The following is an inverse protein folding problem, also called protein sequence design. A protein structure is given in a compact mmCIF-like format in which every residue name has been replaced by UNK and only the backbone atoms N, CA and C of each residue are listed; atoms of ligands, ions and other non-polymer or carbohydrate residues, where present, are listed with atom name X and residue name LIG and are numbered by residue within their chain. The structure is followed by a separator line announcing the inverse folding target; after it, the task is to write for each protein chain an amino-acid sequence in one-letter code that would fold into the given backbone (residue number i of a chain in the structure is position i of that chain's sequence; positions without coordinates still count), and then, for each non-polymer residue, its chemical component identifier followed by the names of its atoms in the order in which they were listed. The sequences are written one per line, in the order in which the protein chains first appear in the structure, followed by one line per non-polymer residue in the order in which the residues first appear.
data_IF_748411820009
#
_entry.id   IF_748411820009
#
_cell.length_a   1.000
_cell.length_b   1.000
_cell.length_c   1.000
_cell.angle_alpha   90.00
_cell.angle_beta   90.00
_cell.angle_gamma   90.00
#
_symmetry.space_group_name_H-M   'P 1'
#
loop_
_entity.id
_entity.type
_entity.pdbx_description
1 polymer ?
#
# COMPACT_ATOMS: atom_id res chain seq x y z
N UNK A 1 -22.03 -7.35 -14.49
CA UNK A 1 -21.34 -7.91 -13.21
C UNK A 1 -20.11 -8.46 -14.02
N UNK A 2 -20.32 -9.94 -15.12
CA UNK A 2 -19.00 -10.22 -15.51
C UNK A 2 -17.95 -9.16 -15.93
N UNK A 3 -18.22 -7.89 -17.00
CA UNK A 3 -17.22 -7.02 -17.53
C UNK A 3 -16.84 -6.25 -16.18
N UNK A 4 -17.82 -5.78 -15.40
CA UNK A 4 -17.23 -5.36 -14.38
C UNK A 4 -16.57 -5.39 -13.50
N UNK A 5 -16.42 -6.89 -13.18
CA UNK A 5 -15.05 -7.47 -12.46
C UNK A 5 -14.29 -7.44 -13.05
N UNK A 6 -13.88 -7.58 -14.42
CA UNK A 6 -12.82 -7.19 -15.57
C UNK A 6 -12.14 -6.12 -15.16
N UNK A 7 -13.15 -5.52 -15.61
CA UNK A 7 -12.05 -3.71 -15.51
C UNK A 7 -12.27 -3.28 -14.35
N UNK A 8 -12.49 -4.08 -12.85
CA UNK A 8 -11.96 -3.50 -11.91
C UNK A 8 -10.75 -4.51 -11.90
N UNK A 9 -10.72 -5.82 -11.62
CA UNK A 9 -9.25 -6.32 -11.85
C UNK A 9 -7.78 -5.62 -12.49
N UNK A 10 -8.32 -5.12 -13.91
CA UNK A 10 -7.33 -4.13 -14.80
C UNK A 10 -6.97 -2.72 -14.17
N UNK A 11 -8.08 -2.10 -13.46
CA UNK A 11 -7.73 -1.22 -12.77
C UNK A 11 -6.56 -1.50 -11.30
N UNK A 12 -6.62 -2.69 -10.23
CA UNK A 12 -6.36 -3.05 -9.37
C UNK A 12 -4.85 -3.40 -10.11
N UNK A 13 -4.58 -3.96 -11.06
CA UNK A 13 -3.48 -4.51 -11.88
C UNK A 13 -2.57 -3.36 -12.08
N UNK A 14 -3.21 -2.44 -12.58
CA UNK A 14 -2.71 -0.84 -13.08
C UNK A 14 -2.15 -0.29 -12.06
N UNK A 15 -2.52 0.21 -10.87
CA UNK A 15 -2.13 0.66 -9.73
C UNK A 15 -0.99 -0.19 -9.38
N UNK A 16 -1.35 -1.24 -8.92
CA UNK A 16 -0.34 -2.42 -8.44
C UNK A 16 0.86 -2.31 -8.91
N UNK A 17 1.12 -2.00 -10.38
CA UNK A 17 2.10 -1.88 -11.22
C UNK A 17 2.58 -0.51 -11.13
N UNK A 18 1.77 0.85 -11.22
CA UNK A 18 2.63 2.04 -10.95
C UNK A 18 3.21 2.36 -8.97
N UNK A 19 2.19 1.58 -7.73
CA UNK A 19 3.15 1.29 -6.94
C UNK A 19 4.66 0.88 -7.02
N UNK A 20 4.48 -0.49 -7.50
CA UNK A 20 5.53 -1.56 -8.15
C UNK A 20 6.75 -0.70 -8.70
N UNK A 21 6.70 -0.07 -9.56
CA UNK A 21 7.42 0.72 -10.19
C UNK A 21 8.18 2.03 -9.65
N UNK A 22 7.09 2.82 -8.72
CA UNK A 22 7.65 3.72 -7.41
C UNK A 22 8.55 3.26 -5.97
N UNK A 23 8.06 2.26 -6.11
CA UNK A 23 9.23 0.99 -4.52
C UNK A 23 10.24 1.93 -4.18
N UNK A 24 11.39 1.97 -4.94
CA UNK A 24 12.65 2.02 -5.13
C UNK A 24 12.77 3.72 -4.55
N UNK A 25 12.25 4.32 -5.12
CA UNK A 25 12.06 5.91 -5.06
C UNK A 25 11.50 6.48 -3.57
N UNK A 26 10.38 5.66 -3.29
CA UNK A 26 9.47 5.42 -2.10
C UNK A 26 10.24 5.52 -0.96
N UNK A 27 10.90 4.60 -1.02
CA UNK A 27 11.82 3.88 -0.04
C UNK A 27 12.93 4.94 0.70
N UNK A 28 13.39 5.75 -0.78
CA UNK A 28 14.54 6.65 -0.47
C UNK A 28 13.44 7.91 0.55
N UNK A 29 12.49 8.07 -0.21
CA UNK A 29 11.89 9.55 0.18
C UNK A 29 11.39 9.28 1.65
N UNK A 30 11.02 8.08 2.20
CA UNK A 30 10.91 7.75 3.43
C UNK A 30 12.00 7.74 4.40
N UNK A 31 13.17 7.09 4.09
CA UNK A 31 14.01 7.18 5.01
C UNK A 31 14.62 8.01 5.03
N UNK A 32 14.72 9.61 4.10
CA UNK A 32 14.55 11.13 3.78
C UNK A 32 14.02 11.91 4.74
N UNK A 33 12.68 11.61 4.96
CA UNK A 33 11.58 12.00 5.32
C UNK A 33 12.08 11.75 7.18
N UNK A 34 12.16 10.34 7.58
CA UNK A 34 12.68 10.24 8.85
C UNK A 34 13.93 10.42 9.61
N UNK A 35 14.99 10.42 8.73
CA UNK A 35 16.01 11.03 9.29
C UNK A 35 16.21 12.90 9.37
N UNK A 36 15.08 13.71 8.43
CA UNK A 36 14.76 14.98 8.75
C UNK A 36 14.12 14.89 10.09
N UNK A 37 12.83 14.24 10.31
CA UNK A 37 12.48 14.61 11.64
C UNK A 37 13.30 13.79 12.37
N UNK A 38 14.21 12.68 13.02
CA UNK A 38 14.96 12.74 13.79
C UNK A 38 16.24 13.75 14.01
N UNK A 39 16.23 14.33 12.87
CA UNK A 39 17.76 15.43 13.43
C UNK A 39 16.75 16.67 14.03
N UNK A 40 15.67 16.87 13.80
CA UNK A 40 15.09 18.31 14.36
C UNK A 40 15.02 17.95 15.94
N UNK A 41 14.55 16.39 16.12
CA UNK A 41 14.76 15.82 17.59
C UNK A 41 16.17 16.71 18.45
N UNK A 42 17.15 16.74 17.58
CA UNK A 42 18.69 16.63 18.20
C UNK A 42 18.93 17.60 18.67
N UNK A 43 18.26 19.01 18.16
CA UNK A 43 19.34 20.38 18.20
C UNK A 43 19.23 20.81 19.47
N UNK A 44 18.97 19.88 20.39
CA UNK A 44 19.16 20.20 21.96
C UNK A 44 20.75 19.91 22.15
N UNK A 45 21.57 20.84 22.41
CA UNK A 45 22.92 20.65 22.78
C UNK A 45 22.94 19.94 24.44
N UNK A 46 23.53 18.86 25.06
CA UNK A 46 23.50 18.83 26.34
C UNK A 46 24.90 19.47 26.62
N UNK A 47 24.18 21.48 27.01
CA UNK A 47 25.83 22.00 27.98
C UNK A 47 26.15 21.59 28.79
N UNK A 48 26.79 20.39 28.63
CA UNK A 48 27.46 19.98 30.09
C UNK A 48 28.26 21.65 30.84
N UNK A 49 28.11 22.01 31.70
CA UNK A 49 28.77 22.90 32.11
C UNK A 49 29.52 21.94 32.73
N UNK A 50 30.81 22.84 32.62
CA UNK A 50 32.15 22.44 32.98
C UNK A 50 32.20 22.99 34.33
N UNK A 51 31.94 22.30 35.19
CA UNK A 51 31.90 22.76 37.02
C UNK A 51 33.43 21.76 37.19
N UNK A 52 34.29 22.44 37.33
CA UNK A 52 35.52 22.39 37.57
C UNK A 52 35.32 22.19 39.25
N UNK A 53 35.29 21.07 39.67
CA UNK A 53 35.26 20.73 41.54
C UNK A 53 36.06 19.21 41.77
N UNK A 54 37.12 19.37 42.33
CA UNK A 54 38.27 18.21 42.54
C UNK A 54 37.25 17.67 43.59
N UNK A 55 36.98 16.40 43.85
CA UNK A 55 37.34 15.54 44.41
C UNK A 55 37.13 15.55 46.44
N UNK A 56 36.20 15.12 46.82
CA UNK A 56 37.13 14.26 47.48
C UNK A 56 35.21 13.44 48.32
N UNK A 57 35.39 11.57 48.66
CA UNK A 57 34.45 11.69 49.50
C UNK A 57 33.13 10.51 49.46
N UNK A 58 33.76 8.92 49.18
CA UNK A 58 33.15 7.70 49.97
C UNK A 58 32.62 6.96 48.89
N UNK A 59 32.85 6.10 48.11
CA UNK A 59 32.41 4.57 48.47
C UNK A 59 30.95 3.95 48.88
N UNK A 60 30.63 3.45 47.63
CA UNK A 60 30.44 1.81 47.89
C UNK A 60 28.87 1.58 47.33
N UNK A 61 29.03 0.27 46.65
CA UNK A 61 27.85 -0.74 46.47
C UNK A 61 26.24 0.03 46.01
N UNK A 62 25.77 -0.02 45.17
CA UNK A 62 24.68 -1.49 44.43
C UNK A 62 23.78 -1.14 43.45
N UNK A 63 24.33 -2.06 42.49
CA UNK A 63 23.48 -2.23 41.10
C UNK A 63 22.07 -2.49 41.70
N UNK A 64 20.92 -1.59 40.83
CA UNK A 64 19.67 -1.77 40.95
C UNK A 64 19.04 -1.18 39.38
N UNK A 65 19.14 -1.56 38.48
CA UNK A 65 18.17 -1.66 37.53
C UNK A 65 16.18 -0.85 37.85
N UNK A 66 16.72 0.39 37.08
CA UNK A 66 15.70 1.73 36.80
C UNK A 66 15.10 1.56 36.06
N UNK A 67 14.29 1.42 35.09
CA UNK A 67 13.79 2.09 33.85
C UNK A 67 13.14 3.51 33.81
N UNK A 68 13.82 4.09 33.38
CA UNK A 68 13.03 5.35 33.11
C UNK A 68 11.65 5.29 32.34
N UNK A 69 10.72 5.63 33.18
CA UNK A 69 9.57 5.51 32.98
C UNK A 69 8.98 6.88 32.22
N UNK A 70 9.18 7.43 31.08
CA UNK A 70 8.01 8.45 30.98
C UNK A 70 8.41 9.77 31.09
N UNK A 71 8.94 10.56 30.29
CA UNK A 71 8.76 11.74 29.81
C UNK A 71 8.15 12.54 28.51
N UNK A 72 6.85 11.89 28.14
CA UNK A 72 6.25 12.76 26.70
C UNK A 72 6.23 13.90 26.99
N UNK A 73 6.91 15.11 26.52
CA UNK A 73 6.90 15.76 26.64
C UNK A 73 7.16 16.46 25.09
N UNK A 74 5.90 16.53 25.23
CA UNK A 74 5.41 17.37 23.71
C UNK A 74 6.05 18.62 23.46
N UNK A 75 6.76 18.87 22.37
CA UNK A 75 7.28 19.98 22.11
C UNK A 75 6.17 20.16 20.82
N UNK A 76 5.43 20.96 21.00
CA UNK A 76 4.49 21.48 20.37
C UNK A 76 5.25 22.60 19.80
N UNK A 77 6.37 22.60 18.80
CA UNK A 77 6.77 23.78 18.36
C UNK A 77 6.93 23.21 16.62
N UNK A 78 6.15 24.01 16.16
CA UNK A 78 5.94 23.83 14.31
C UNK A 78 7.11 23.84 14.22
N UNK A 79 7.39 22.34 13.29
CA UNK A 79 8.31 21.46 12.23
C UNK A 79 8.01 22.25 11.21
N UNK A 80 8.85 23.08 10.97
CA UNK A 80 8.91 23.67 9.69
C UNK A 80 9.27 22.64 8.17
N UNK A 81 8.36 21.61 7.60
CA UNK A 81 8.69 21.33 6.85
C UNK A 81 8.92 21.82 5.90
N UNK A 82 10.46 21.33 5.88
CA UNK A 82 11.58 22.02 4.49
C UNK A 82 11.00 21.84 3.39
N UNK A 83 11.07 22.82 2.34
CA UNK A 83 10.73 22.59 1.12
C UNK A 83 11.12 21.33 0.50
N UNK A 84 11.96 20.65 0.45
CA UNK A 84 12.99 19.47 0.50
C UNK A 84 11.62 18.09 0.84
N UNK A 85 11.51 18.27 2.01
CA UNK A 85 10.98 17.25 2.87
C UNK A 85 9.55 17.27 2.72
N UNK A 86 8.59 18.41 2.48
CA UNK A 86 7.26 18.36 1.40
C UNK A 86 7.50 18.05 0.39
N UNK A 87 8.60 18.16 -0.92
CA UNK A 87 7.94 17.22 -1.64
C UNK A 87 8.07 15.63 -1.46
N UNK A 88 8.79 15.25 -0.59
CA UNK A 88 9.16 13.31 -0.04
C UNK A 88 7.54 13.41 0.50
N UNK A 89 7.44 13.71 1.33
CA UNK A 89 5.84 13.43 1.86
C UNK A 89 5.01 13.76 0.91
N UNK A 90 4.55 14.47 0.13
CA UNK A 90 3.46 14.56 -1.39
C UNK A 90 3.67 13.26 -2.07
N UNK A 91 4.99 12.97 -2.39
CA UNK A 91 5.11 11.48 -3.09
C UNK A 91 4.82 10.32 -2.24
N UNK A 92 5.27 10.43 -0.93
CA UNK A 92 4.68 9.26 -0.06
C UNK A 92 3.28 8.97 -0.27
N UNK A 93 2.61 10.60 -0.14
CA UNK A 93 0.84 10.51 0.23
C UNK A 93 0.61 9.92 -1.44
N UNK A 94 0.90 10.32 -2.61
CA UNK A 94 0.80 9.86 -3.49
C UNK A 94 1.04 8.76 -3.55
N UNK A 95 1.84 8.05 -3.73
CA UNK A 95 2.09 6.53 -3.27
C UNK A 95 1.08 5.93 -2.63
N UNK A 96 0.87 6.02 -1.52
CA UNK A 96 -0.10 5.72 -0.51
C UNK A 96 -1.88 5.96 -1.28
N UNK A 97 -1.88 6.69 -1.93
CA UNK A 97 -3.34 7.04 -2.74
C UNK A 97 -3.46 5.58 -3.82
N UNK A 98 -2.00 5.46 -4.68
CA UNK A 98 -2.37 4.77 -5.52
C UNK A 98 -2.69 3.26 -4.94
N UNK A 99 -1.88 2.74 -4.07
CA UNK A 99 -1.92 1.72 -3.23
C UNK A 99 -3.60 1.59 -2.35
N UNK A 100 -4.24 2.70 -2.12
CA UNK A 100 -5.39 2.67 -1.47
C UNK A 100 -6.28 3.01 -2.93
N UNK A 101 -6.52 2.82 -3.99
CA UNK A 101 -7.24 2.31 -5.10
C UNK A 101 -6.69 1.03 -5.23
N UNK A 102 -5.95 0.53 -5.54
CA UNK A 102 -5.72 -0.85 -5.77
C UNK A 102 -6.31 -1.56 -5.24
N UNK A 103 -6.58 -1.31 -3.89
CA UNK A 103 -7.15 -2.08 -2.38
C UNK A 103 -8.50 -2.04 -3.10
N UNK A 104 -9.27 -0.77 -3.01
CA UNK A 104 -10.45 -0.58 -3.47
C UNK A 104 -11.14 -0.95 -4.82
N UNK A 105 -10.11 -0.90 -5.92
CA UNK A 105 -10.48 -2.03 -7.37
C UNK A 105 -10.31 -3.43 -7.39
N UNK A 106 -9.87 -3.85 -6.07
CA UNK A 106 -9.52 -5.41 -5.57
C UNK A 106 -10.94 -5.95 -5.19
N UNK A 107 -11.23 -5.08 -3.69
CA UNK A 107 -12.25 -5.34 -3.20
C UNK A 107 -13.82 -5.34 -4.13
N UNK A 108 -14.16 -4.11 -4.89
CA UNK A 108 -14.31 -4.43 -5.92
C UNK A 108 -14.84 -5.22 -7.12
N UNK A 109 -13.68 -5.42 -7.87
CA UNK A 109 -13.83 -6.64 -8.17
C UNK A 109 -14.18 -8.11 -7.93
N UNK A 110 -13.59 -8.50 -6.81
CA UNK A 110 -13.94 -9.60 -5.84
C UNK A 110 -15.53 -9.57 -5.63
N UNK A 111 -16.18 -8.13 -5.11
CA UNK A 111 -17.66 -8.22 -5.05
C UNK A 111 -18.61 -8.66 -6.11
N UNK A 112 -17.91 -7.73 -7.31
CA UNK A 112 -18.59 -8.36 -8.80
C UNK A 112 -18.40 -9.54 -9.36
N UNK A 113 -16.85 -10.05 -9.22
CA UNK A 113 -17.15 -11.44 -9.42
C UNK A 113 -18.04 -12.37 -8.64
N UNK A 114 -18.34 -12.36 -7.45
CA UNK A 114 -19.20 -13.36 -6.84
C UNK A 114 -20.41 -13.21 -7.11
N UNK A 115 -20.76 -12.12 -7.75
CA UNK A 115 -22.47 -11.51 -8.26
C UNK A 115 -22.16 -11.74 -9.61
N UNK A 116 -21.45 -12.09 -10.29
CA UNK A 116 -21.24 -12.69 -11.69
C UNK A 116 -21.70 -14.24 -11.50
N UNK A 117 -21.05 -14.91 -10.43
CA UNK A 117 -20.92 -16.26 -10.46
C UNK A 117 -21.71 -16.47 -9.78
N UNK A 118 -22.60 -16.09 -8.67
CA UNK A 118 -24.05 -16.37 -8.11
C UNK A 118 -25.20 -16.50 -8.98
N UNK A 119 -25.07 -15.93 -10.36
CA UNK A 119 -25.74 -15.52 -11.68
C UNK A 119 -25.58 -16.86 -12.50
N UNK A 120 -24.79 -17.55 -12.23
CA UNK A 120 -24.51 -18.75 -13.12
C UNK A 120 -25.00 -20.32 -12.72
N UNK A 121 -25.93 -20.25 -11.63
CA UNK A 121 -26.41 -21.17 -11.18
C UNK A 121 -27.97 -21.17 -11.76
N UNK A 122 -28.10 -20.33 -12.79
CA UNK A 122 -29.46 -20.58 -13.99
C UNK A 122 -29.07 -20.61 -15.24
N UNK A 123 -27.83 -21.07 -15.53
CA UNK A 123 -27.87 -20.67 -17.14
C UNK A 123 -26.50 -21.66 -17.45
N UNK A 124 -26.36 -21.63 -18.62
CA UNK A 124 -26.09 -22.53 -19.77
C UNK A 124 -23.97 -22.73 -19.48
N UNK A 125 -23.85 -23.90 -20.07
CA UNK A 125 -22.40 -24.19 -19.95
C UNK A 125 -21.79 -22.83 -20.40
N UNK A 126 -21.99 -22.55 -21.14
CA UNK A 126 -20.68 -21.11 -21.79
C UNK A 126 -21.32 -19.75 -20.54
N UNK A 127 -21.83 -19.45 -19.84
CA UNK A 127 -21.27 -18.76 -18.43
C UNK A 127 -21.08 -19.65 -17.49
N UNK A 128 -20.74 -20.92 -17.18
CA UNK A 128 -19.35 -21.17 -16.47
C UNK A 128 -18.27 -21.46 -17.09
N UNK A 129 -17.87 -21.49 -18.51
CA UNK A 129 -17.14 -21.31 -18.73
C UNK A 129 -16.15 -19.70 -18.97
N UNK A 130 -17.11 -18.76 -19.33
CA UNK A 130 -16.63 -17.17 -19.11
C UNK A 130 -16.67 -16.85 -17.84
N UNK A 131 -16.92 -17.43 -16.28
CA UNK A 131 -16.95 -17.94 -15.07
C UNK A 131 -15.20 -18.05 -14.75
N UNK A 132 -14.50 -18.51 -15.15
CA UNK A 132 -13.50 -20.19 -15.48
C UNK A 132 -12.30 -19.17 -16.12
N UNK A 133 -13.22 -18.26 -16.97
CA UNK A 133 -11.75 -17.27 -17.28
C UNK A 133 -11.85 -16.39 -16.59
N UNK A 134 -12.67 -15.61 -16.39
CA UNK A 134 -12.94 -14.32 -15.65
C UNK A 134 -11.95 -14.95 -13.78
N UNK A 135 -12.18 -16.05 -13.56
CA UNK A 135 -11.22 -16.29 -12.23
C UNK A 135 -9.97 -16.39 -13.10
N UNK A 136 -9.36 -16.99 -13.70
CA UNK A 136 -8.17 -17.07 -14.43
C UNK A 136 -7.45 -15.57 -13.76
N UNK A 137 -8.32 -14.62 -14.75
CA UNK A 137 -7.61 -13.04 -14.31
C UNK A 137 -7.51 -12.71 -13.07
N UNK A 138 -8.59 -13.15 -12.42
CA UNK A 138 -8.61 -12.36 -10.73
C UNK A 138 -7.12 -13.13 -9.86
N UNK A 139 -7.29 -14.46 -10.45
CA UNK A 139 -6.20 -15.16 -9.39
C UNK A 139 -4.74 -15.20 -10.27
N UNK A 140 -4.40 -13.89 -10.95
CA UNK A 140 -3.27 -13.72 -11.45
C UNK A 140 -2.49 -12.86 -11.12
N UNK A 141 -1.22 -12.76 -11.41
CA UNK A 141 -0.33 -11.83 -10.53
C UNK A 141 0.05 -10.14 -12.03
N UNK A 142 0.05 -9.54 -10.72
CA UNK A 142 0.64 -8.23 -11.44
C UNK A 142 1.84 -8.61 -12.43
N UNK A 143 2.93 -9.09 -11.94
CA UNK A 143 4.04 -9.59 -12.09
C UNK A 143 4.62 -9.52 -13.95
N UNK A 144 3.82 -10.66 -14.30
CA UNK A 144 3.63 -10.59 -15.73
C UNK A 144 2.61 -9.72 -16.68
N UNK A 145 2.86 -8.90 -17.30
CA UNK A 145 1.70 -7.89 -17.99
C UNK A 145 1.37 -8.53 -19.18
N UNK A 146 2.63 -9.30 -20.05
CA UNK A 146 1.99 -10.05 -21.60
C UNK A 146 0.76 -11.01 -21.48
N UNK A 147 1.27 -11.45 -20.00
CA UNK A 147 0.06 -12.73 -19.37
C UNK A 147 -1.09 -12.28 -19.52
N UNK A 148 -0.82 -11.23 -18.56
CA UNK A 148 -2.25 -10.97 -17.96
C UNK A 148 -3.30 -10.19 -18.67
N UNK A 149 -2.58 -9.39 -20.09
CA UNK A 149 -2.90 -8.98 -21.11
C UNK A 149 -3.92 -9.90 -21.87
N UNK A 150 -3.18 -11.07 -21.93
CA UNK A 150 -3.74 -12.40 -22.87
C UNK A 150 -4.71 -12.59 -22.25
N UNK A 151 -4.85 -13.10 -21.07
CA UNK A 151 -5.96 -13.78 -20.32
C UNK A 151 -6.77 -13.01 -19.87
N UNK A 152 -7.18 -11.50 -20.00
CA UNK A 152 -8.33 -10.58 -20.08
C UNK A 152 -8.60 -10.22 -21.51
N UNK A 153 -7.84 -10.37 -22.28
CA UNK A 153 -8.50 -10.53 -23.75
C UNK A 153 -9.41 -11.86 -23.76
N UNK A 154 -8.83 -13.08 -23.67
CA UNK A 154 -9.50 -14.53 -23.56
C UNK A 154 -10.84 -14.07 -22.65
N UNK A 155 -10.74 -13.56 -21.41
CA UNK A 155 -12.09 -13.40 -19.96
C UNK A 155 -13.18 -12.43 -21.42
N UNK A 156 -12.23 -11.69 -21.83
CA UNK A 156 -13.51 -9.92 -22.55
C UNK A 156 -13.92 -11.32 -23.89
N UNK A 157 -13.42 -12.27 -24.63
CA UNK A 157 -13.74 -12.85 -25.80
C UNK A 157 -15.10 -13.82 -25.02
N UNK A 158 -14.73 -14.30 -23.91
CA UNK A 158 -15.88 -15.21 -23.31
C UNK A 158 -17.19 -14.57 -22.86
N UNK A 159 -16.56 -13.41 -22.24
CA UNK A 159 -17.97 -12.11 -21.47
C UNK A 159 -18.62 -12.04 -23.05
N UNK A 160 -18.29 -11.06 -24.46
CA UNK A 160 -18.76 -11.85 -25.25
C UNK A 160 -19.74 -12.66 -26.10
N UNK A 161 -19.23 -14.09 -25.90
CA UNK A 161 -20.13 -15.19 -26.74
C UNK A 161 -21.19 -15.54 -25.24
N UNK A 162 -20.73 -15.43 -24.35
CA UNK A 162 -21.80 -15.29 -23.09
C UNK A 162 -22.61 -14.78 -23.69
N UNK A 163 -22.72 -13.25 -23.37
CA UNK A 163 -23.98 -12.30 -23.89
C UNK A 163 -24.61 -12.75 -25.75
N UNK A 164 -24.42 -13.40 -26.40
CA UNK A 164 -24.44 -13.63 -27.82
C UNK A 164 -25.45 -14.72 -27.52
N UNK A 165 -25.18 -15.81 -27.00
CA UNK A 165 -26.07 -16.64 -25.96
C UNK A 165 -27.30 -16.56 -25.65
N UNK A 166 -27.57 -15.90 -24.95
CA UNK A 166 -28.83 -15.50 -23.96
C UNK A 166 -29.30 -14.74 -24.65
N UNK A 167 -29.49 -13.94 -25.86
CA UNK A 167 -30.34 -13.09 -26.49
C UNK A 167 -31.19 -14.12 -27.57
N UNK A 168 -31.45 -15.75 -27.60
CA UNK A 168 -32.29 -16.21 -28.40
C UNK A 168 -33.09 -16.52 -27.06
N UNK A 169 -34.31 -15.71 -26.90
CA UNK A 169 -35.80 -16.71 -26.24
C UNK A 169 -36.72 -15.52 -26.34
#
# INVERSE_FOLDING_TARGET
MAATALAYKCMEMAYMRAVYCKSFSTNRDRHELLSTLQMVSQGESPSFSASDVDNLNNQMTVDKATFPRGTNTHVSGNQVISARTRSSLLRLLDFTKDINFAMEACRKCQSTFAAAAANVNTEEARNRDCITCIRRVIDFSFLDVDELVHLVLVASNAIRRAALGGAKD
#
